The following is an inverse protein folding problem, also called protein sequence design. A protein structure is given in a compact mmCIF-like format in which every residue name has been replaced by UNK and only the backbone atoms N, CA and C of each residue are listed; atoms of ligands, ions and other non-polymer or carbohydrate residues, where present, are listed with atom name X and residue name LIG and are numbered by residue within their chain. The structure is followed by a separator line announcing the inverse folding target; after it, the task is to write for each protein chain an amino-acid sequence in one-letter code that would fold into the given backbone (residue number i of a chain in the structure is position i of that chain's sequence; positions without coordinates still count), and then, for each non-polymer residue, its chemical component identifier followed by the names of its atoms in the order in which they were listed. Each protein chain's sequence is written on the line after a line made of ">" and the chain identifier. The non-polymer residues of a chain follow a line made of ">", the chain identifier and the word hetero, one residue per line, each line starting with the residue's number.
data_IF_619660639712
#
_entry.id   IF_619660639712
#
_cell.length_a   1.000
_cell.length_b   1.000
_cell.length_c   1.000
_cell.angle_alpha   90.00
_cell.angle_beta   90.00
_cell.angle_gamma   90.00
#
_symmetry.space_group_name_H-M   'P 1'
#
loop_
_entity.id
_entity.type
_entity.pdbx_description
1 polymer ?
#
# COMPACT_ATOMS: atom_id res chain seq x y z
N UNK A 1 49.58 20.50 -20.45
CA UNK A 1 48.46 20.25 -20.39
C UNK A 1 47.73 18.61 -20.10
N UNK A 2 47.92 18.57 -18.82
CA UNK A 2 47.66 17.37 -17.89
C UNK A 2 47.33 17.41 -16.43
N UNK A 3 46.19 18.17 -16.69
CA UNK A 3 46.10 18.61 -14.36
C UNK A 3 44.58 18.78 -14.64
N UNK A 4 43.80 19.16 -15.39
CA UNK A 4 42.07 19.36 -15.58
C UNK A 4 40.80 18.42 -15.54
N UNK A 5 41.82 16.95 -16.05
CA UNK A 5 40.44 15.74 -16.52
C UNK A 5 40.01 15.27 -14.77
N UNK A 6 40.81 15.25 -14.14
CA UNK A 6 40.55 14.45 -13.07
C UNK A 6 39.71 15.18 -11.86
N UNK A 7 39.12 16.27 -12.25
CA UNK A 7 38.17 16.98 -10.73
C UNK A 7 36.60 16.54 -11.44
N UNK A 8 36.04 16.75 -12.97
CA UNK A 8 35.55 16.05 -13.93
C UNK A 8 34.55 14.77 -13.38
N UNK A 9 35.56 13.09 -12.68
CA UNK A 9 34.86 12.19 -12.16
C UNK A 9 34.16 12.36 -10.91
N UNK A 10 34.73 12.97 -9.97
CA UNK A 10 34.24 12.65 -8.13
C UNK A 10 33.05 13.45 -8.22
N UNK A 11 32.28 14.55 -9.44
CA UNK A 11 31.30 14.70 -8.93
C UNK A 11 30.01 14.06 -9.50
N UNK A 12 30.26 13.13 -10.43
CA UNK A 12 29.27 11.91 -10.68
C UNK A 12 28.94 10.73 -10.06
N UNK A 13 29.53 10.90 -8.63
CA UNK A 13 29.23 9.94 -7.83
C UNK A 13 28.16 10.14 -6.70
N UNK A 14 27.56 11.37 -6.28
CA UNK A 14 26.70 12.14 -5.36
C UNK A 14 25.26 11.93 -5.68
N UNK A 15 25.04 11.87 -7.24
CA UNK A 15 23.61 11.80 -7.34
C UNK A 15 22.65 10.74 -7.50
N UNK A 16 23.14 9.75 -6.80
CA UNK A 16 22.08 8.44 -7.20
C UNK A 16 21.43 7.71 -5.54
N UNK A 17 21.91 9.14 -4.38
CA UNK A 17 21.04 8.57 -3.38
C UNK A 17 19.62 8.84 -2.76
N UNK A 18 18.91 10.05 -3.56
CA UNK A 18 17.57 10.44 -3.52
C UNK A 18 16.53 9.95 -4.17
N UNK A 19 16.44 8.88 -5.07
CA UNK A 19 15.61 8.23 -5.81
C UNK A 19 14.79 7.32 -4.62
N UNK A 20 15.26 6.94 -3.84
CA UNK A 20 15.02 5.49 -2.69
C UNK A 20 13.80 5.65 -1.72
N UNK A 21 12.79 6.91 -1.62
CA UNK A 21 11.90 7.38 -0.65
C UNK A 21 10.54 7.58 -1.60
N UNK A 22 10.71 7.45 -2.80
CA UNK A 22 9.11 7.75 -3.90
C UNK A 22 8.16 6.72 -3.52
N UNK A 23 6.89 7.12 -2.69
CA UNK A 23 6.01 5.80 -2.12
C UNK A 23 6.47 5.01 -1.18
N UNK A 24 6.55 4.90 0.21
CA UNK A 24 6.50 3.80 0.67
C UNK A 24 5.63 2.71 0.72
N UNK A 25 4.28 3.25 0.01
CA UNK A 25 2.80 2.67 -0.50
C UNK A 25 2.65 1.88 -1.50
N UNK A 26 3.60 2.83 -2.21
CA UNK A 26 3.49 1.66 -3.87
C UNK A 26 3.71 0.40 -3.77
N UNK A 27 4.47 -0.16 -2.71
CA UNK A 27 5.62 -1.76 -3.04
C UNK A 27 4.29 -2.45 -3.04
N UNK A 28 4.08 -3.75 -4.10
CA UNK A 28 3.14 -4.83 -3.61
C UNK A 28 3.06 -5.20 -2.37
N UNK A 29 2.06 -5.52 -1.87
CA UNK A 29 2.22 -6.48 -0.47
C UNK A 29 1.80 -7.98 -0.94
N UNK A 30 2.72 -9.09 -0.96
CA UNK A 30 2.26 -10.19 -1.39
C UNK A 30 1.99 -10.75 -0.28
N UNK A 31 0.70 -11.74 -1.09
CA UNK A 31 -0.52 -12.62 -0.05
C UNK A 31 -0.57 -14.24 0.09
N UNK A 32 0.51 -14.35 -1.38
CA UNK A 32 -0.07 -15.66 -2.26
C UNK A 32 0.21 -17.03 -0.71
N UNK A 33 -1.03 -17.87 -1.05
CA UNK A 33 -0.57 -19.31 0.25
C UNK A 33 -1.06 -18.67 1.26
N UNK A 34 -1.64 -17.20 1.53
CA UNK A 34 -2.21 -17.21 2.82
C UNK A 34 -3.81 -16.53 2.98
N UNK A 35 -3.95 -15.82 1.66
CA UNK A 35 -5.24 -15.16 1.64
C UNK A 35 -6.01 -16.07 0.45
N UNK A 36 -7.13 -16.58 0.38
CA UNK A 36 -7.82 -17.38 -0.63
C UNK A 36 -9.21 -16.03 -0.77
N UNK A 37 -9.51 -15.44 -0.38
CA UNK A 37 -10.31 -14.64 -0.16
C UNK A 37 -9.86 -13.16 -0.23
N UNK A 38 -9.74 -13.07 -1.36
CA UNK A 38 -8.91 -10.86 -1.31
C UNK A 38 -9.86 -9.93 -1.13
N UNK A 39 -11.62 -10.52 -2.16
CA UNK A 39 -12.55 -9.64 -1.32
C UNK A 39 -12.96 -9.52 0.09
N UNK A 40 -12.30 -9.72 0.93
CA UNK A 40 -13.15 -10.44 2.06
C UNK A 40 -11.85 -8.92 2.77
N UNK A 41 -10.57 -9.67 2.53
CA UNK A 41 -9.55 -8.99 2.96
C UNK A 41 -9.40 -7.05 3.04
N UNK A 42 -9.94 -7.19 1.49
CA UNK A 42 -10.48 -6.01 1.01
C UNK A 42 -11.84 -5.49 1.87
N UNK A 43 -12.46 -5.68 2.22
CA UNK A 43 -13.56 -5.55 2.52
C UNK A 43 -13.39 -5.48 4.34
N UNK A 44 -12.40 -5.99 5.02
CA UNK A 44 -12.06 -5.56 6.69
C UNK A 44 -11.41 -4.54 6.62
N UNK A 45 -10.25 -4.51 5.59
CA UNK A 45 -9.52 -3.22 5.74
C UNK A 45 -9.87 -1.90 5.44
N UNK A 46 -10.62 -2.13 4.76
CA UNK A 46 -11.77 -0.56 4.68
C UNK A 46 -12.68 -0.03 5.42
N UNK A 47 -13.47 -1.24 6.26
CA UNK A 47 -14.22 -0.63 7.72
C UNK A 47 -13.48 0.34 8.34
N UNK A 48 -12.18 0.83 8.58
CA UNK A 48 -11.41 1.96 9.04
C UNK A 48 -11.62 3.23 8.51
N UNK A 49 -13.26 3.34 8.12
CA UNK A 49 -13.09 4.55 7.62
C UNK A 49 -12.88 4.90 5.83
N UNK A 50 -12.11 3.81 5.49
CA UNK A 50 -12.69 4.18 3.97
C UNK A 50 -13.88 3.13 3.85
N UNK A 51 -14.47 3.09 2.22
CA UNK A 51 -15.63 3.14 1.40
C UNK A 51 -15.21 2.55 0.44
N UNK A 52 -15.33 1.09 0.04
CA UNK A 52 -15.43 0.45 -1.69
C UNK A 52 -16.31 1.33 -2.12
N UNK A 53 -15.56 2.02 -3.37
CA UNK A 53 -17.07 2.72 -4.10
C UNK A 53 -17.21 1.73 -5.40
N UNK A 54 -16.19 0.95 -6.13
CA UNK A 54 -16.34 -0.27 -6.86
C UNK A 54 -15.43 -1.17 -7.04
N UNK A 55 -15.95 -2.40 -7.53
CA UNK A 55 -14.94 -3.62 -7.38
C UNK A 55 -15.30 -4.50 -8.61
N UNK A 56 -14.60 -4.73 -9.41
CA UNK A 56 -14.42 -4.98 -10.69
C UNK A 56 -13.26 -5.70 -11.10
N UNK A 57 -13.44 -7.05 -11.20
CA UNK A 57 -12.28 -8.37 -11.72
C UNK A 57 -10.81 -7.96 -11.44
N UNK A 58 -10.85 -7.83 -9.54
CA UNK A 58 -9.27 -8.18 -8.52
C UNK A 58 -9.02 -6.27 -8.56
N UNK A 59 -9.60 -5.22 -9.36
CA UNK A 59 -9.68 -3.89 -9.09
C UNK A 59 -10.40 -3.70 -7.88
N UNK A 60 -10.11 -2.94 -6.92
CA UNK A 60 -11.13 -2.25 -6.19
C UNK A 60 -11.16 -0.67 -5.83
N UNK A 61 -11.95 0.30 -6.32
CA UNK A 61 -11.82 1.86 -5.92
C UNK A 61 -12.35 1.66 -4.57
N UNK A 62 -11.59 2.62 -3.59
CA UNK A 62 -12.02 2.98 -2.61
C UNK A 62 -11.47 4.36 -2.16
N UNK A 63 -12.55 4.76 -1.22
CA UNK A 63 -12.67 6.44 -1.14
C UNK A 63 -12.69 6.66 0.39
N UNK A 64 -11.88 7.36 0.79
CA UNK A 64 -11.59 8.63 2.32
C UNK A 64 -12.38 9.69 2.44
N UNK A 65 -13.07 10.15 2.84
CA UNK A 65 -13.71 11.50 2.96
C UNK A 65 -13.35 11.50 4.85
N UNK A 66 -12.02 12.15 4.84
CA UNK A 66 -11.54 12.23 6.07
C UNK A 66 -11.19 13.67 6.47
N UNK A 67 -11.27 14.49 7.30
CA UNK A 67 -10.97 15.85 8.03
C UNK A 67 -11.15 16.79 6.68
N UNK A 68 -11.67 16.91 5.74
CA UNK A 68 -11.85 17.74 4.73
C UNK A 68 -11.23 17.38 3.54
N UNK A 69 -10.36 16.11 3.72
CA UNK A 69 -9.84 15.95 2.16
C UNK A 69 -10.69 14.42 1.91
N UNK A 70 -10.69 14.13 0.22
CA UNK A 70 -11.26 13.28 -0.67
C UNK A 70 -10.39 12.72 -0.93
N UNK A 71 -10.33 11.20 -0.77
CA UNK A 71 -9.38 11.03 -1.81
C UNK A 71 -9.56 9.48 -1.93
N UNK A 72 -9.15 9.17 -3.14
CA UNK A 72 -9.65 7.79 -4.36
C UNK A 72 -8.23 7.33 -4.57
N UNK A 73 -8.37 5.87 -4.36
CA UNK A 73 -7.58 4.71 -4.44
C UNK A 73 -7.89 3.21 -5.02
N UNK A 74 -6.94 3.18 -5.84
CA UNK A 74 -7.08 1.84 -6.50
C UNK A 74 -5.83 0.70 -5.58
N UNK A 75 -7.27 -0.31 -4.97
CA UNK A 75 -5.94 -1.81 -4.49
C UNK A 75 -6.39 -2.51 -5.76
N UNK A 76 -5.12 -2.82 -6.33
CA UNK A 76 -4.90 -3.67 -7.59
C UNK A 76 -4.94 -5.30 -7.10
N UNK A 77 -5.57 -6.41 -7.41
CA UNK A 77 -4.77 -7.49 -7.22
C UNK A 77 -4.63 -7.76 -8.37
N UNK A 78 -3.31 -8.86 -8.56
CA UNK A 78 -2.39 -9.06 -9.54
C UNK A 78 -2.29 -10.70 -8.98
N UNK A 79 -3.14 -11.53 -8.79
CA UNK A 79 -3.11 -13.10 -7.98
C UNK A 79 -2.31 -13.28 -7.03
N UNK A 80 -1.39 -13.24 -6.93
CA UNK A 80 -0.49 -12.92 -5.62
C UNK A 80 -0.06 -11.87 -4.87
N UNK A 81 -0.53 -10.54 -5.18
CA UNK A 81 0.11 -8.98 -4.47
C UNK A 81 -1.43 -8.25 -4.24
N UNK A 82 -0.90 -7.62 -3.23
CA UNK A 82 -2.03 -6.11 -3.47
C UNK A 82 -0.88 -5.28 -3.60
N UNK A 83 -1.58 -4.11 -4.70
CA UNK A 83 -0.56 -2.96 -4.99
C UNK A 83 -1.96 -1.80 -4.52
N UNK A 84 -1.28 -0.54 -4.24
CA UNK A 84 -2.34 0.55 -3.72
C UNK A 84 -1.63 1.84 -4.41
N UNK A 85 -2.68 2.20 -5.07
CA UNK A 85 -2.09 3.28 -6.12
C UNK A 85 -3.28 4.72 -5.84
N UNK A 86 -2.88 5.57 -5.15
CA UNK A 86 -3.75 6.66 -5.28
C UNK A 86 -4.21 7.45 -6.49
N UNK A 87 -5.82 7.76 -6.69
CA UNK A 87 -5.62 8.25 -8.45
C UNK A 87 -5.99 9.58 -8.26
N UNK A 88 -6.39 9.97 -6.76
CA UNK A 88 -6.98 11.59 -6.76
C UNK A 88 -6.75 12.28 -4.88
N UNK A 89 -6.65 13.03 -4.50
CA UNK A 89 -6.40 13.43 -3.43
C UNK A 89 -7.34 15.32 -3.38
N UNK A 90 -8.15 15.32 -3.03
CA UNK A 90 -8.39 16.47 -3.24
C UNK A 90 -9.15 17.21 -1.93
N UNK A 91 -9.07 18.75 -1.54
CA UNK A 91 -9.74 19.54 -0.10
C UNK A 91 -11.20 19.66 -0.20
N UNK A 92 -11.56 19.22 -0.13
CA UNK A 92 -13.32 19.74 0.07
C UNK A 92 -13.64 20.80 1.09
N UNK A 93 -12.64 21.14 1.86
CA UNK A 93 -13.00 22.32 3.07
C UNK A 93 -12.14 23.52 1.86
N UNK A 94 -11.34 23.77 1.14
CA UNK A 94 -10.84 24.31 0.67
C UNK A 94 -10.62 24.38 -0.22
N UNK A 95 -11.10 26.04 -2.05
CA UNK A 95 -11.05 25.89 -3.08
C UNK A 95 -9.65 25.93 -3.63
N UNK A 96 -8.59 26.99 -2.72
CA UNK A 96 -7.34 26.96 -3.38
C UNK A 96 -6.70 26.36 -2.12
N UNK A 97 -6.69 25.60 -1.70
CA UNK A 97 -5.43 24.81 -0.81
C UNK A 97 -5.10 24.00 -1.10
N UNK A 98 -3.42 23.60 -1.39
CA UNK A 98 -2.88 22.51 -1.71
C UNK A 98 -3.10 21.28 -1.12
N UNK A 99 -2.98 20.43 -1.45
CA UNK A 99 -2.92 19.42 -0.64
C UNK A 99 -1.88 18.60 -0.59
N UNK A 100 -1.86 18.59 1.45
CA UNK A 100 -0.87 17.96 1.81
C UNK A 100 -0.38 16.58 2.04
N UNK A 101 0.26 16.15 0.94
CA UNK A 101 1.08 15.10 0.42
C UNK A 101 0.92 14.66 1.69
N UNK A 102 2.06 14.89 2.83
CA UNK A 102 2.61 13.87 3.78
C UNK A 102 1.22 13.09 4.56
N UNK A 103 0.20 13.81 5.01
CA UNK A 103 -0.94 13.06 5.14
C UNK A 103 -1.85 12.36 4.77
N UNK A 104 -1.93 12.70 2.94
CA UNK A 104 -2.57 11.81 2.14
C UNK A 104 -1.41 10.56 2.24
N UNK A 105 -0.50 10.38 2.39
CA UNK A 105 0.80 9.40 2.18
C UNK A 105 1.08 8.54 3.29
N UNK A 106 0.40 9.21 4.82
CA UNK A 106 0.07 8.59 5.71
C UNK A 106 -0.77 7.71 6.08
N UNK A 107 -2.24 8.36 5.15
CA UNK A 107 -3.16 7.57 5.41
C UNK A 107 -3.39 6.22 4.90
N UNK A 108 -2.46 6.08 3.06
CA UNK A 108 -2.37 5.40 2.62
C UNK A 108 -1.41 4.23 3.13
N UNK A 109 -0.32 4.86 3.87
CA UNK A 109 0.54 3.79 4.28
C UNK A 109 -0.53 2.78 5.78
N UNK A 110 -1.22 3.84 6.27
CA UNK A 110 -2.09 2.92 7.22
C UNK A 110 -2.94 1.99 6.47
N UNK A 111 -3.54 2.09 5.32
CA UNK A 111 -3.99 0.89 5.15
C UNK A 111 -3.21 0.14 4.13
N UNK A 112 -1.94 0.05 3.83
CA UNK A 112 -0.78 -0.94 3.61
C UNK A 112 -0.49 -1.81 5.02
N UNK A 113 -0.36 -0.99 5.82
CA UNK A 113 -0.31 -1.64 7.59
C UNK A 113 -1.14 -2.55 7.85
N UNK A 114 -2.50 -2.20 7.51
CA UNK A 114 -3.74 -3.06 8.00
C UNK A 114 -3.60 -4.36 7.14
N UNK A 115 -3.84 -4.33 5.43
CA UNK A 115 -3.87 -5.44 4.41
C UNK A 115 -2.32 -6.08 4.89
N UNK A 116 -1.07 -5.73 4.99
CA UNK A 116 -0.05 -6.59 5.53
C UNK A 116 -0.18 -7.06 7.17
N UNK A 117 -1.05 -6.61 7.97
CA UNK A 117 -1.65 -7.14 9.58
C UNK A 117 -2.63 -8.09 9.35
N UNK A 118 -3.46 -8.07 8.17
CA UNK A 118 -4.77 -9.58 8.16
C UNK A 118 -4.25 -10.01 7.35
N UNK A 119 -2.86 -10.00 6.52
CA UNK A 119 -2.37 -11.07 5.53
C UNK A 119 -1.54 -12.10 6.06
N UNK A 120 -0.97 -10.80 7.52
CA UNK A 120 0.06 -11.81 8.25
C UNK A 120 -0.52 -12.92 9.55
N UNK A 121 -1.97 -12.12 10.07
CA UNK A 121 -2.69 -12.87 10.61
C UNK A 121 -3.26 -14.37 10.22
N UNK A 122 -4.06 -14.11 8.74
CA UNK A 122 -4.22 -15.43 8.26
C UNK A 122 -3.19 -16.49 7.83
N UNK A 123 -1.92 -16.13 7.59
CA UNK A 123 -0.72 -16.71 7.37
C UNK A 123 -0.51 -17.53 8.79
N UNK A 124 -0.43 -16.58 9.73
CA UNK A 124 -0.23 -17.71 11.31
C UNK A 124 -1.25 -18.41 11.62
N UNK A 125 -2.72 -18.07 11.40
CA UNK A 125 -3.74 -19.05 11.78
C UNK A 125 -3.48 -20.26 10.50
N UNK A 126 -3.01 -20.27 9.32
CA UNK A 126 -2.89 -21.18 8.47
C UNK A 126 -1.84 -22.20 9.29
N UNK A 127 -0.64 -21.63 9.43
CA UNK A 127 0.56 -21.99 10.32
C UNK A 127 0.06 -23.12 11.49
N UNK A 128 -0.62 -22.21 11.57
CA UNK A 128 -1.27 -22.94 13.45
C UNK A 128 -2.29 -24.28 13.43
N UNK A 129 -3.17 -24.07 12.28
CA UNK A 129 -4.15 -25.51 11.83
C UNK A 129 -2.86 -26.38 11.13
N UNK A 130 -2.07 -26.11 10.30
CA UNK A 130 -1.05 -27.04 10.24
C UNK A 130 0.06 -27.76 11.24
N UNK A 131 0.02 -27.26 11.88
CA UNK A 131 0.80 -27.62 13.43
C UNK A 131 -0.38 -28.37 14.41
N UNK A 132 -1.80 -28.56 14.37
CA UNK A 132 -2.42 -29.49 14.88
C UNK A 132 -2.23 -30.83 15.39
N UNK A 133 -1.85 -31.23 16.39
CA UNK A 133 -1.45 -32.56 15.97
C UNK A 133 -3.02 -33.61 15.92
N UNK A 134 -2.68 -34.67 14.77
CA UNK A 134 -3.60 -35.57 14.50
C UNK A 134 -4.71 -36.27 15.01
N UNK A 135 -4.36 -35.91 16.72
CA UNK A 135 -5.39 -36.75 17.60
C UNK A 135 -6.53 -36.06 17.70
N UNK A 136 -7.14 -34.33 17.48
CA UNK A 136 -7.97 -33.87 17.31
C UNK A 136 -8.80 -33.89 16.16
N UNK A 137 -8.87 -35.57 15.22
CA UNK A 137 -9.51 -34.96 14.38
C UNK A 137 -10.33 -36.38 14.30
N UNK A 138 -11.20 -36.68 15.26
CA UNK A 138 -11.72 -37.79 15.73
C UNK A 138 -12.65 -37.54 16.40
#
# INVERSE_FOLDING_TARGET
>A
MARFIFIFFLSAYSLQVFAYEQNAYAKPIQYAGFVDDVSSLVTRVTKNGWQISEQKSGLYSVTLNYKGYAINTAITDAGSSLTIQLISADRLDCKKCTVDDEKVQGWLLRMRKLIAREVTEQARDAAREALKPASDQT
#
